data_IF_921089449810
#
_entry.id   IF_921089449810
#
_cell.length_a   1.000
_cell.length_b   1.000
_cell.length_c   1.000
_cell.angle_alpha   90.00
_cell.angle_beta   90.00
_cell.angle_gamma   90.00
#
_symmetry.space_group_name_H-M   'P 1'
#
loop_
_entity.id
_entity.type
_entity.pdbx_description
1 polymer ?
#
# COMPACT_ATOMS: atom_id res chain seq x y z
N UNK A 1 28.93 8.32 0.87
CA UNK A 1 27.85 7.00 0.91
C UNK A 1 28.30 6.33 1.28
N UNK A 2 28.26 5.47 2.54
CA UNK A 2 28.72 4.32 3.67
C UNK A 2 28.51 3.09 2.32
N UNK A 3 29.74 1.97 1.99
CA UNK A 3 29.70 1.34 1.37
C UNK A 3 28.44 0.14 1.68
N UNK A 4 28.26 -0.02 2.61
CA UNK A 4 27.01 -1.17 3.20
C UNK A 4 26.04 -0.88 2.54
N UNK A 5 25.46 0.65 2.56
CA UNK A 5 24.43 1.30 2.01
C UNK A 5 24.44 1.27 0.79
N UNK A 6 24.81 1.51 0.34
CA UNK A 6 25.53 1.35 -1.36
C UNK A 6 25.21 -0.37 -2.16
N UNK A 7 25.60 -1.08 -1.31
CA UNK A 7 25.80 -2.21 -1.66
C UNK A 7 24.20 -2.70 -1.61
N UNK A 8 23.85 -2.54 -0.18
CA UNK A 8 22.16 -3.32 -0.07
C UNK A 8 21.25 -2.26 -1.31
N UNK A 9 21.58 -1.03 -1.61
CA UNK A 9 20.82 -0.10 -2.46
C UNK A 9 20.65 -0.64 -3.49
N UNK A 10 21.66 -0.83 -4.05
CA UNK A 10 22.24 -1.47 -5.41
C UNK A 10 21.44 -3.17 -5.40
N UNK A 11 21.55 -3.71 -4.47
CA UNK A 11 21.20 -5.77 -5.01
C UNK A 11 19.01 -5.13 -4.83
N UNK A 12 18.71 -3.65 -4.83
CA UNK A 12 17.52 -3.59 -4.66
C UNK A 12 16.95 -3.27 -6.03
N UNK A 13 17.65 -3.07 -7.38
CA UNK A 13 17.20 -2.92 -8.60
C UNK A 13 16.33 -3.70 -9.29
N UNK A 14 17.12 -5.29 -8.78
CA UNK A 14 16.83 -6.13 -9.63
C UNK A 14 15.56 -7.01 -9.03
N UNK A 15 14.97 -6.84 -7.90
CA UNK A 15 13.52 -7.10 -7.40
C UNK A 15 12.74 -6.43 -8.01
N UNK A 16 13.28 -4.57 -7.77
CA UNK A 16 12.01 -3.40 -8.60
C UNK A 16 11.91 -4.07 -9.93
N UNK A 17 12.89 -4.37 -10.60
CA UNK A 17 12.46 -4.99 -12.11
C UNK A 17 11.51 -5.72 -12.23
N UNK A 18 11.91 -6.70 -11.23
CA UNK A 18 10.76 -8.36 -10.84
C UNK A 18 9.76 -7.62 -10.50
N UNK A 19 9.03 -6.69 -9.81
CA UNK A 19 8.01 -6.08 -9.69
C UNK A 19 7.09 -5.69 -10.92
N UNK A 20 7.99 -5.02 -11.39
CA UNK A 20 7.66 -3.60 -12.21
C UNK A 20 7.21 -5.22 -13.57
N UNK A 21 8.04 -5.85 -14.09
CA UNK A 21 7.57 -6.94 -14.79
C UNK A 21 6.54 -7.81 -14.63
N UNK A 22 6.36 -8.27 -13.59
CA UNK A 22 5.31 -9.41 -13.08
C UNK A 22 3.80 -8.96 -13.87
N UNK A 23 3.09 -9.93 -14.46
CA UNK A 23 1.63 -9.44 -15.02
C UNK A 23 1.05 -9.71 -13.96
N UNK A 24 0.26 -8.50 -13.63
CA UNK A 24 -0.42 -7.71 -12.26
C UNK A 24 -1.91 -9.12 -12.17
N UNK A 25 -2.16 -9.40 -10.83
CA UNK A 25 -3.23 -10.15 -10.00
C UNK A 25 -4.53 -8.82 -9.96
N UNK A 26 -5.39 -9.53 -9.24
CA UNK A 26 -6.59 -8.93 -8.39
C UNK A 26 -6.56 -9.53 -7.09
N UNK A 27 -7.18 -8.84 -6.11
CA UNK A 27 -7.08 -9.27 -4.94
C UNK A 27 -7.72 -10.61 -4.67
N UNK A 28 -8.89 -10.93 -5.64
CA UNK A 28 -9.43 -11.96 -5.36
C UNK A 28 -9.02 -12.96 -6.39
N UNK A 29 -7.73 -13.21 -6.94
CA UNK A 29 -7.02 -14.56 -8.14
C UNK A 29 -6.02 -14.21 -7.53
N UNK A 30 -5.46 -13.89 -6.18
CA UNK A 30 -3.95 -13.97 -5.91
C UNK A 30 -3.68 -15.37 -5.41
N UNK A 31 -2.44 -15.95 -6.29
CA UNK A 31 -2.21 -17.61 -6.62
C UNK A 31 -1.61 -17.87 -5.08
N UNK A 32 -1.93 -19.21 -5.06
CA UNK A 32 -1.68 -19.80 -4.07
C UNK A 32 -0.22 -20.40 -3.22
N UNK A 33 0.88 -20.21 -4.77
CA UNK A 33 1.93 -20.74 -4.39
C UNK A 33 2.61 -19.32 -4.50
N UNK A 34 1.98 -17.90 -3.84
CA UNK A 34 2.62 -16.86 -3.64
C UNK A 34 4.20 -16.71 -2.60
N UNK A 35 4.90 -15.58 -2.32
CA UNK A 35 6.13 -15.82 -1.56
C UNK A 35 5.31 -15.15 -0.48
N UNK A 36 5.40 -15.36 0.69
CA UNK A 36 5.43 -15.42 1.93
C UNK A 36 5.84 -13.90 2.40
N UNK A 37 6.90 -13.34 2.09
CA UNK A 37 7.44 -12.12 2.60
C UNK A 37 7.71 -11.13 1.76
N UNK A 38 7.44 -9.90 1.50
CA UNK A 38 8.11 -9.19 0.28
C UNK A 38 7.16 -7.72 0.14
N UNK A 39 7.27 -7.15 -0.76
CA UNK A 39 6.45 -6.19 -1.27
C UNK A 39 5.53 -6.34 -2.15
N UNK A 40 4.88 -5.34 -2.01
CA UNK A 40 3.74 -5.14 -2.71
C UNK A 40 3.40 -4.14 -3.26
N UNK A 41 2.48 -3.95 -4.65
CA UNK A 41 1.72 -2.76 -5.79
C UNK A 41 1.04 -2.51 -6.04
N UNK A 42 0.21 -2.01 -5.61
CA UNK A 42 -1.15 -1.47 -6.81
C UNK A 42 -1.31 -0.45 -6.67
N UNK A 43 -1.93 -0.59 -8.24
CA UNK A 43 -2.11 0.34 -9.25
C UNK A 43 -3.22 0.24 -9.93
N UNK A 44 -3.88 1.55 -10.61
CA UNK A 44 -4.98 1.11 -11.88
C UNK A 44 -3.82 1.62 -13.41
N UNK A 45 -4.16 0.61 -13.97
CA UNK A 45 -3.21 0.59 -15.39
C UNK A 45 -1.52 1.62 -14.94
N UNK A 46 -1.50 2.57 -15.38
CA UNK A 46 -0.29 2.83 -15.65
C UNK A 46 0.26 4.03 -14.02
N UNK A 47 -0.39 4.58 -13.49
CA UNK A 47 -0.79 4.83 -12.22
C UNK A 47 -0.32 3.81 -10.81
N UNK A 48 0.52 4.03 -10.78
CA UNK A 48 1.16 3.54 -9.37
C UNK A 48 0.60 3.98 -8.34
N UNK A 49 -0.19 3.41 -7.21
CA UNK A 49 -0.52 4.00 -6.39
C UNK A 49 0.02 3.88 -4.86
N UNK A 50 -0.04 2.69 -4.42
CA UNK A 50 0.60 2.53 -3.11
C UNK A 50 1.35 1.60 -3.25
N UNK A 51 2.49 1.19 -2.16
CA UNK A 51 3.48 0.40 -2.38
C UNK A 51 3.66 0.28 -0.63
N UNK A 52 3.51 -1.50 -0.69
CA UNK A 52 3.08 -1.75 0.88
C UNK A 52 4.67 -3.29 1.38
N UNK A 53 4.53 -3.71 2.40
CA UNK A 53 5.15 -5.13 2.65
C UNK A 53 5.03 -5.70 4.19
N UNK A 54 5.16 -6.65 3.81
CA UNK A 54 4.44 -7.70 4.44
C UNK A 54 5.19 -9.01 4.50
N UNK A 55 5.52 -9.37 5.85
CA UNK A 55 5.63 -11.00 6.36
C UNK A 55 4.68 -12.05 5.82
N UNK A 56 3.45 -11.75 5.47
CA UNK A 56 2.16 -12.24 5.46
C UNK A 56 1.57 -11.85 3.78
N UNK A 57 2.38 -11.87 2.64
CA UNK A 57 1.93 -11.22 1.60
C UNK A 57 0.87 -11.89 0.67
N UNK A 58 0.41 -12.43 1.65
CA UNK A 58 -1.13 -14.00 1.22
C UNK A 58 -2.01 -13.47 1.68
N UNK A 59 -2.10 -12.24 3.03
CA UNK A 59 -3.34 -11.62 3.79
C UNK A 59 -3.25 -10.12 3.65
N UNK A 60 -1.95 -9.72 3.90
CA UNK A 60 -1.86 -8.24 3.84
C UNK A 60 -2.74 -7.45 2.39
N UNK A 61 -2.35 -7.80 1.71
CA UNK A 61 -3.19 -7.15 0.61
C UNK A 61 -4.89 -7.14 0.76
N UNK A 62 -4.95 -7.99 1.18
CA UNK A 62 -6.55 -7.94 1.41
C UNK A 62 -7.35 -7.55 2.43
N UNK A 63 -6.35 -7.27 3.51
CA UNK A 63 -6.19 -5.95 4.40
C UNK A 63 -7.04 -4.66 3.76
N UNK A 64 -6.49 -4.22 3.12
CA UNK A 64 -6.71 -2.64 2.39
C UNK A 64 -8.21 -2.97 1.75
N UNK A 65 -8.86 -4.34 1.49
CA UNK A 65 -10.19 -3.67 1.16
C UNK A 65 -11.55 -4.97 1.94
N UNK A 66 -10.73 -4.90 2.87
CA UNK A 66 -11.19 -6.53 3.66
C UNK A 66 -12.47 -5.37 5.31
N UNK A 67 -12.73 -6.33 5.86
CA UNK A 67 -13.56 -5.47 7.50
C UNK A 67 -12.56 -4.50 8.15
N UNK A 68 -11.15 -4.57 7.96
CA UNK A 68 -10.52 -3.83 9.30
C UNK A 68 -10.84 -2.36 8.78
N UNK A 69 -11.09 -1.99 10.02
CA UNK A 69 -11.85 -0.42 9.95
C UNK A 69 -9.92 0.44 10.18
N UNK A 70 -8.98 0.17 9.88
CA UNK A 70 -7.56 0.55 9.83
C UNK A 70 -6.79 0.48 8.66
N UNK A 71 -7.79 -0.01 7.56
CA UNK A 71 -7.28 0.03 6.42
C UNK A 71 -6.79 1.73 5.67
N UNK A 72 -5.75 2.17 6.08
CA UNK A 72 -4.73 3.22 5.78
C UNK A 72 -5.05 3.45 4.57
N UNK A 73 -5.03 2.89 3.75
CA UNK A 73 -5.13 3.25 2.42
C UNK A 73 -6.40 3.70 1.63
N UNK A 74 -7.36 2.72 1.78
CA UNK A 74 -9.00 3.00 1.76
C UNK A 74 -9.39 3.96 2.63
N UNK A 75 -9.02 4.62 3.70
CA UNK A 75 -9.12 5.66 4.41
C UNK A 75 -8.65 6.95 4.06
N UNK A 76 -7.27 6.82 3.35
CA UNK A 76 -6.79 8.07 2.66
C UNK A 76 -6.98 8.47 1.30
N UNK A 77 -8.11 7.75 0.50
CA UNK A 77 -8.65 7.39 -0.66
C UNK A 77 -10.24 8.22 -0.16
N UNK A 78 -10.69 7.79 0.60
CA UNK A 78 -12.18 8.19 1.38
C UNK A 78 -11.76 9.61 1.66
N UNK A 79 -10.70 10.06 2.57
CA UNK A 79 -10.44 11.63 2.70
C UNK A 79 -10.80 12.35 1.49
N UNK A 80 -9.88 11.88 0.43
CA UNK A 80 -9.42 12.47 -0.81
C UNK A 80 -11.14 12.62 -1.36
N UNK A 81 -11.88 11.72 -1.48
CA UNK A 81 -13.17 11.49 -2.45
C UNK A 81 -14.12 12.85 -1.32
N UNK A 82 -14.43 12.81 -0.08
CA UNK A 82 -15.30 13.72 0.67
C UNK A 82 -14.37 14.62 0.92
N UNK A 83 -13.38 15.08 1.08
CA UNK A 83 -12.75 16.40 1.00
C UNK A 83 -12.13 16.66 2.34
N UNK A 84 -12.15 15.54 3.45
CA UNK A 84 -11.67 15.72 4.03
C UNK A 84 -10.38 15.28 4.79
N UNK A 85 -9.13 15.93 3.98
CA UNK A 85 -7.74 15.15 3.90
C UNK A 85 -6.95 15.14 4.88
N UNK A 86 -6.76 16.21 5.70
CA UNK A 86 -5.91 15.86 6.62
C UNK A 86 -6.26 15.38 8.18
N UNK A 87 -5.36 14.29 8.26
CA UNK A 87 -5.54 13.49 9.51
C UNK A 87 -5.75 14.45 10.80
N UNK A 88 -6.79 14.25 11.52
CA UNK A 88 -6.43 14.84 12.76
C UNK A 88 -6.39 14.12 14.32
N UNK A 89 -5.64 14.45 15.12
CA UNK A 89 -5.89 13.13 16.24
C UNK A 89 -5.74 13.56 17.09
N UNK A 90 -6.79 15.20 17.08
CA UNK A 90 -7.72 15.18 18.34
C UNK A 90 -9.20 14.61 18.18
N UNK A 91 -9.93 14.25 19.50
CA UNK A 91 -10.88 13.27 19.26
C UNK A 91 -12.06 14.80 18.79
N UNK A 92 -13.08 14.16 17.10
CA UNK A 92 -13.74 15.52 17.22
C UNK A 92 -14.38 14.96 15.43
N UNK A 93 -14.92 15.31 14.92
CA UNK A 93 -16.00 14.63 14.03
C UNK A 93 -14.88 14.35 12.55
N UNK A 94 -13.67 14.97 12.35
CA UNK A 94 -12.90 14.73 12.03
C UNK A 94 -11.64 13.71 11.78
N UNK A 95 -11.43 13.30 12.94
CA UNK A 95 -10.82 12.06 13.83
C UNK A 95 -11.47 11.07 13.09
N UNK A 96 -10.43 9.79 13.00
CA UNK A 96 -10.71 8.38 12.31
C UNK A 96 -12.35 8.23 12.96
N UNK A 97 -12.09 7.59 14.30
CA UNK A 97 -13.41 7.10 14.92
C UNK A 97 -14.53 8.31 14.54
N UNK A 98 -14.72 9.76 14.43
CA UNK A 98 -15.82 10.84 14.06
C UNK A 98 -16.03 10.60 12.79
N UNK A 99 -14.99 10.29 11.75
CA UNK A 99 -15.32 10.15 10.41
C UNK A 99 -16.28 8.74 10.24
N UNK A 100 -15.85 7.23 10.92
CA UNK A 100 -16.84 6.36 10.61
C UNK A 100 -17.64 6.45 11.26
N UNK A 101 -18.18 7.67 12.08
CA UNK A 101 -19.37 7.45 12.50
C UNK A 101 -20.42 8.91 11.42
N UNK A 102 -19.82 9.48 10.06
CA UNK A 102 -20.46 10.01 9.42
C UNK A 102 -20.83 9.18 8.10
N UNK A 103 -22.26 9.10 7.67
CA UNK A 103 -22.49 8.08 6.75
C UNK A 103 -22.21 8.54 5.29
N UNK A 104 -21.52 9.33 5.17
CA UNK A 104 -20.93 10.24 3.37
C UNK A 104 -19.40 9.35 3.49
N UNK A 105 -19.07 9.72 4.45
CA UNK A 105 -17.26 9.21 4.53
C UNK A 105 -17.90 7.67 4.84
N UNK A 106 -18.39 7.13 5.57
CA UNK A 106 -18.29 5.28 5.64
C UNK A 106 -18.97 5.02 4.29
N UNK A 107 -19.48 5.79 3.21
CA UNK A 107 -19.79 5.40 1.87
C UNK A 107 -18.28 4.87 1.29
N UNK A 108 -17.77 6.39 1.13
CA UNK A 108 -16.78 6.71 0.63
C UNK A 108 -15.59 5.78 0.91
N UNK A 109 -14.96 5.77 2.22
CA UNK A 109 -14.57 4.25 2.64
C UNK A 109 -15.06 2.74 1.97
N UNK A 110 -15.96 2.34 2.07
CA UNK A 110 -16.48 1.02 1.43
C UNK A 110 -16.50 1.62 0.01
N UNK A 111 -16.46 2.47 -0.90
CA UNK A 111 -16.08 2.77 -2.29
C UNK A 111 -14.87 2.60 -2.16
N UNK A 112 -14.05 2.92 -1.41
CA UNK A 112 -12.22 2.90 -1.37
C UNK A 112 -12.11 1.58 -1.63
N UNK A 113 -12.73 0.96 -0.47
CA UNK A 113 -12.22 -0.88 -0.54
C UNK A 113 -12.91 -1.49 -1.61
N UNK A 114 -13.45 -1.52 -2.43
CA UNK A 114 -14.13 -1.80 -3.61
C UNK A 114 -13.17 -1.73 -4.16
N UNK A 115 -12.55 -0.38 -4.92
CA UNK A 115 -11.98 0.31 -6.06
C UNK A 115 -10.68 -0.39 -5.84
N UNK A 116 -9.98 -0.87 -4.47
CA UNK A 116 -8.61 -1.29 -4.33
C UNK A 116 -9.23 -2.84 -4.62
N UNK A 117 -9.72 -3.62 -4.54
CA UNK A 117 -10.43 -5.33 -4.67
C UNK A 117 -10.28 -5.04 -6.44
N UNK A 118 -10.25 -4.08 -7.16
CA UNK A 118 -10.09 -4.23 -8.29
C UNK A 118 -9.24 -3.74 -9.01
N UNK A 119 -8.15 -2.87 -8.07
CA UNK A 119 -6.97 -2.82 -8.30
C UNK A 119 -5.66 -3.58 -9.40
N UNK A 120 -5.21 -3.09 -9.99
CA UNK A 120 -3.75 -4.30 -10.39
C UNK A 120 -2.41 -4.39 -9.17
N UNK A 121 -2.73 -5.79 -8.88
CA UNK A 121 -1.64 -6.18 -8.14
C UNK A 121 -0.54 -6.62 -8.20
N UNK A 122 0.81 -6.40 -7.93
CA UNK A 122 1.94 -6.99 -7.86
C UNK A 122 2.80 -7.34 -6.96
N UNK A 123 3.62 -8.08 -6.48
CA UNK A 123 4.28 -8.53 -5.93
C UNK A 123 5.68 -9.02 -5.84
N UNK A 124 6.97 -8.78 -5.00
CA UNK A 124 8.37 -9.43 -5.23
C UNK A 124 8.29 -10.11 -4.29
N UNK A 125 9.07 -11.05 -3.69
CA UNK A 125 9.74 -11.77 -2.38
C UNK A 125 10.79 -10.42 -1.85
N UNK A 126 10.87 -10.09 -1.00
CA UNK A 126 11.98 -10.36 0.08
C UNK A 126 12.04 -11.04 1.48
N UNK A 127 12.48 -11.60 2.02
CA UNK A 127 12.61 -11.86 3.11
C UNK A 127 13.70 -11.11 3.65
N UNK A 128 14.36 -10.82 3.92
CA UNK A 128 15.31 -9.78 4.69
C UNK A 128 14.82 -8.33 5.11
N UNK A 129 14.53 -8.42 6.04
CA UNK A 129 13.83 -7.25 6.68
C UNK A 129 14.49 -5.87 6.15
N UNK A 130 15.78 -5.42 6.52
CA UNK A 130 16.06 -4.58 5.99
C UNK A 130 16.09 -3.89 4.61
N UNK A 131 16.30 -5.26 3.44
CA UNK A 131 15.91 -4.71 2.30
C UNK A 131 14.56 -4.42 1.87
N UNK A 132 13.91 -5.77 2.94
CA UNK A 132 12.26 -5.40 2.72
C UNK A 132 12.04 -3.74 2.92
N UNK A 133 12.52 -3.37 3.70
CA UNK A 133 12.04 -1.61 3.94
C UNK A 133 12.38 -0.71 3.10
N UNK A 134 13.83 -1.13 2.92
CA UNK A 134 14.83 -0.42 1.54
C UNK A 134 13.62 -0.42 0.29
N UNK A 135 13.40 -1.31 0.16
CA UNK A 135 12.91 -1.94 -1.31
C UNK A 135 11.37 -1.16 -1.71
N UNK A 136 10.60 -1.08 -0.44
CA UNK A 136 9.05 -0.22 0.03
C UNK A 136 9.26 0.72 -0.38
N UNK A 137 10.40 1.76 0.04
CA UNK A 137 10.88 3.06 -0.02
C UNK A 137 11.15 3.42 -1.25
N UNK A 138 12.21 2.59 -2.27
CA UNK A 138 12.63 2.48 -3.62
C UNK A 138 11.47 2.58 -4.51
N UNK A 139 11.01 1.99 -4.20
CA UNK A 139 9.61 1.41 -5.42
C UNK A 139 8.50 2.78 -5.17
N UNK A 140 8.54 3.23 -3.67
CA UNK A 140 7.09 4.41 -3.51
C UNK A 140 8.01 6.02 -4.14
N UNK A 141 9.21 6.03 -4.29
CA UNK A 141 10.12 7.03 -4.82
C UNK A 141 10.19 6.60 -5.50
N UNK A 142 10.67 5.78 -6.74
CA UNK A 142 10.40 5.67 -8.25
C UNK A 142 9.61 5.50 -9.33
N UNK A 143 8.55 5.07 -8.14
CA UNK A 143 7.29 5.05 -8.70
C UNK A 143 6.32 6.49 -8.43
N UNK A 144 6.91 7.39 -7.56
CA UNK A 144 5.89 8.52 -7.05
C UNK A 144 4.54 8.45 -6.70
N UNK A 145 4.58 7.54 -5.96
CA UNK A 145 3.55 6.42 -5.32
C UNK A 145 2.60 7.80 -4.25
N UNK A 146 1.32 8.26 -4.84
CA UNK A 146 0.86 9.47 -4.10
C UNK A 146 0.56 9.03 -2.82
N UNK A 147 0.23 7.18 -2.41
CA UNK A 147 -0.50 7.67 -1.36
C UNK A 147 0.02 6.44 -0.12
N UNK A 148 1.32 6.71 -0.46
CA UNK A 148 2.19 6.18 0.23
C UNK A 148 2.95 7.69 0.98
N UNK A 149 2.75 7.48 2.59
CA UNK A 149 2.95 8.98 3.67
C UNK A 149 3.97 8.28 4.35
N UNK A 150 5.44 9.10 4.34
CA UNK A 150 6.47 8.37 5.26
C UNK A 150 6.59 9.82 6.24
N UNK A 151 5.28 10.80 6.13
CA UNK A 151 5.38 12.03 6.97
C UNK A 151 5.24 11.59 8.40
N UNK A 152 5.89 11.91 9.63
CA UNK A 152 5.86 11.97 10.83
C UNK A 152 4.39 12.93 11.15
N UNK A 153 3.46 11.96 11.50
CA UNK A 153 2.28 13.11 12.42
C UNK A 153 2.68 13.31 14.02
#
# INVERSE_FOLDING_TARGET
MHPRFVSAAESLDASYKALMKMKPVHISSMPKGMPTQGVYLFSEGKKHLYVGRSNKLHKRPKRHCGTHRMAAFAFRLAREETGFVKPSYKKGEESRDGLMKNPVFVQAFMQAKERIRNMDLRFVEESDQTRQVLLEIYCAVALKAPYNDFNTH
#
